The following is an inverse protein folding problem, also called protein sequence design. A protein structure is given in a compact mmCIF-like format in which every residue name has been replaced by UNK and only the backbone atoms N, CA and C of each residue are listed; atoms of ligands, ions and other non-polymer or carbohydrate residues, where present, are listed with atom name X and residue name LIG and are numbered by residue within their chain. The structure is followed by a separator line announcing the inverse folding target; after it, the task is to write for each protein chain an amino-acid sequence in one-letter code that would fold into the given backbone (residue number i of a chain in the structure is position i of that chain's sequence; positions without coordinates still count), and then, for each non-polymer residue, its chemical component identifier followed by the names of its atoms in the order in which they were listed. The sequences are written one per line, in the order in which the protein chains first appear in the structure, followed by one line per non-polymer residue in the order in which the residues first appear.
data_IF_415518150845
#
_entry.id   IF_415518150845
#
_cell.length_a   1.000
_cell.length_b   1.000
_cell.length_c   1.000
_cell.angle_alpha   90.00
_cell.angle_beta   90.00
_cell.angle_gamma   90.00
#
_symmetry.space_group_name_H-M   'P 1'
#
loop_
_entity.id
_entity.type
_entity.pdbx_description
1 polymer ?
#
# COMPACT_ATOMS: atom_id res chain seq x y z
N UNK A 1 -24.41 20.25 15.81
CA UNK A 1 -22.95 20.37 15.56
C UNK A 1 -22.11 19.30 14.85
N UNK A 2 -21.04 19.13 14.53
CA UNK A 2 -20.53 18.02 14.18
C UNK A 2 -18.91 17.77 14.91
N UNK A 3 -18.84 16.33 14.93
CA UNK A 3 -17.61 15.75 15.85
C UNK A 3 -16.78 14.87 15.37
N UNK A 4 -16.17 15.15 15.53
CA UNK A 4 -14.90 13.99 15.16
C UNK A 4 -14.98 12.84 15.90
N UNK A 5 -14.98 11.68 16.07
CA UNK A 5 -14.58 10.38 16.66
C UNK A 5 -13.46 10.20 16.32
N UNK A 6 -12.62 9.94 17.79
CA UNK A 6 -11.47 8.68 17.78
C UNK A 6 -11.19 8.20 19.05
N UNK A 7 -10.30 7.39 18.13
CA UNK A 7 -9.82 6.17 19.97
C UNK A 7 -8.67 6.89 20.98
N UNK A 8 -9.26 7.04 22.01
CA UNK A 8 -8.41 7.85 22.51
C UNK A 8 -7.38 7.35 23.80
N UNK A 9 -6.29 6.61 22.75
CA UNK A 9 -5.36 5.33 23.29
C UNK A 9 -4.43 5.85 22.34
N UNK A 10 -4.87 5.80 20.81
CA UNK A 10 -3.85 5.90 19.53
C UNK A 10 -4.22 7.07 19.00
N UNK A 11 -5.21 7.88 19.19
CA UNK A 11 -5.85 9.40 18.47
C UNK A 11 -6.46 8.80 17.04
N UNK A 12 -6.54 7.61 16.66
CA UNK A 12 -7.34 7.36 15.35
C UNK A 12 -8.53 7.47 14.87
N UNK A 13 -8.70 8.78 14.24
CA UNK A 13 -9.89 9.03 13.53
C UNK A 13 -10.83 8.22 13.52
N UNK A 14 -11.82 7.65 13.61
CA UNK A 14 -12.93 6.79 13.92
C UNK A 14 -13.88 7.33 12.16
N UNK A 15 -14.39 8.07 12.99
CA UNK A 15 -16.36 8.35 12.49
C UNK A 15 -15.67 10.13 12.25
N UNK A 16 -16.95 10.80 11.45
CA UNK A 16 -17.13 12.07 11.75
C UNK A 16 -18.84 12.17 12.01
N UNK A 17 -19.63 12.97 12.77
CA UNK A 17 -21.09 12.59 13.51
C UNK A 17 -21.36 13.79 13.19
N UNK A 18 -22.92 14.15 12.57
CA UNK A 18 -23.50 15.41 13.12
C UNK A 18 -24.91 14.95 13.99
N UNK A 19 -24.78 15.82 15.07
CA UNK A 19 -25.47 15.47 16.08
C UNK A 19 -25.77 16.19 17.33
N UNK A 20 -27.17 16.87 17.87
CA UNK A 20 -26.88 17.30 18.80
C UNK A 20 -26.94 16.80 20.26
N UNK A 21 -26.49 15.43 20.89
CA UNK A 21 -26.32 14.59 21.43
C UNK A 21 -24.94 13.56 21.64
N UNK A 22 -23.56 14.26 21.62
CA UNK A 22 -22.55 13.37 21.62
C UNK A 22 -22.46 12.27 22.18
N UNK A 23 -22.49 12.40 23.32
CA UNK A 23 -22.67 11.48 24.17
C UNK A 23 -23.21 10.01 24.02
N UNK A 24 -24.00 10.32 23.14
CA UNK A 24 -24.96 9.30 22.48
C UNK A 24 -24.41 8.68 21.73
N UNK A 25 -23.21 8.64 21.09
CA UNK A 25 -22.96 8.52 19.81
C UNK A 25 -21.07 8.05 20.28
N UNK A 26 -20.81 7.66 21.60
CA UNK A 26 -19.68 7.56 22.11
C UNK A 26 -19.36 6.38 22.57
N UNK A 27 -18.39 5.38 22.30
CA UNK A 27 -18.50 3.72 22.89
C UNK A 27 -17.27 4.24 24.03
N UNK A 28 -16.75 3.01 24.83
CA UNK A 28 -15.51 2.77 26.05
C UNK A 28 -14.30 2.85 25.01
N UNK A 29 -13.40 3.92 25.27
CA UNK A 29 -12.49 4.31 24.39
C UNK A 29 -12.19 4.75 23.35
N UNK A 30 -13.31 5.67 22.92
CA UNK A 30 -13.99 6.30 21.89
C UNK A 30 -13.44 8.30 23.23
N UNK A 31 -12.90 9.17 22.31
CA UNK A 31 -13.61 10.65 22.77
C UNK A 31 -13.74 11.25 21.28
N UNK A 32 -13.80 12.57 21.51
CA UNK A 32 -14.34 13.19 20.18
C UNK A 32 -13.74 15.02 20.28
N UNK A 33 -13.60 15.66 19.37
CA UNK A 33 -13.16 16.85 19.21
C UNK A 33 -14.70 17.26 18.30
N UNK A 34 -14.42 18.62 18.90
CA UNK A 34 -15.42 19.63 17.57
C UNK A 34 -14.83 19.66 16.20
N UNK A 35 -15.98 19.48 15.44
CA UNK A 35 -15.29 19.70 13.38
C UNK A 35 -15.55 18.66 13.24
N UNK A 36 -15.19 18.77 11.74
CA UNK A 36 -15.28 17.53 11.07
C UNK A 36 -13.67 17.60 10.73
N UNK A 37 -12.74 16.82 10.76
CA UNK A 37 -11.21 16.44 10.93
C UNK A 37 -11.21 15.51 9.78
N UNK A 38 -10.51 15.53 8.65
CA UNK A 38 -10.13 14.44 7.51
C UNK A 38 -8.76 13.07 8.03
N UNK A 39 -9.61 12.23 8.15
CA UNK A 39 -8.61 11.06 8.96
C UNK A 39 -7.35 10.68 8.06
N UNK A 40 -7.41 11.40 6.78
CA UNK A 40 -6.40 10.62 5.36
C UNK A 40 -5.48 11.26 6.11
N UNK A 41 -6.13 12.69 6.14
CA UNK A 41 -4.52 13.69 6.57
C UNK A 41 -4.06 13.44 8.42
N UNK A 42 -5.01 13.57 9.12
CA UNK A 42 -4.82 13.71 10.69
C UNK A 42 -4.86 12.82 11.67
N UNK A 43 -4.17 12.57 12.82
CA UNK A 43 -4.67 11.96 13.94
C UNK A 43 -5.12 12.86 14.93
N UNK A 44 -5.32 12.90 15.93
CA UNK A 44 -5.86 13.27 17.10
C UNK A 44 -4.69 12.79 18.48
N UNK A 45 -4.01 14.26 18.66
CA UNK A 45 -3.15 14.24 19.71
C UNK A 45 -3.53 15.14 21.13
N UNK A 46 -3.66 14.66 22.31
CA UNK A 46 -4.46 16.04 23.51
C UNK A 46 -5.62 16.34 23.03
N UNK A 47 -6.51 16.24 22.15
CA UNK A 47 -7.71 17.04 21.89
C UNK A 47 -7.23 17.94 20.93
N UNK A 48 -6.18 18.01 19.66
CA UNK A 48 -5.90 18.58 18.94
C UNK A 48 -5.28 17.53 17.51
N UNK A 49 -5.84 18.32 16.39
CA UNK A 49 -5.50 17.62 15.08
C UNK A 49 -4.19 17.55 14.86
N UNK A 50 -3.65 16.06 14.75
CA UNK A 50 -2.06 16.39 13.96
C UNK A 50 -2.09 16.03 12.92
N UNK A 51 -1.22 16.64 11.46
CA UNK A 51 -1.10 15.81 10.51
C UNK A 51 0.29 14.65 10.73
N UNK A 52 -0.59 13.91 9.91
CA UNK A 52 0.14 12.93 9.60
C UNK A 52 1.39 13.09 8.78
N UNK A 53 2.54 12.28 9.01
CA UNK A 53 4.24 12.32 8.28
C UNK A 53 3.42 11.88 6.78
N UNK A 54 4.39 12.83 5.60
CA UNK A 54 4.53 12.30 4.71
C UNK A 54 4.63 11.20 4.12
N UNK A 55 3.45 9.72 3.37
CA UNK A 55 3.90 8.52 2.83
C UNK A 55 5.59 8.04 2.84
N UNK A 56 6.08 7.50 3.58
CA UNK A 56 7.66 7.22 2.46
C UNK A 56 7.77 5.96 1.79
N UNK A 57 6.20 5.25 1.84
CA UNK A 57 6.25 4.31 0.60
C UNK A 57 4.84 3.68 0.79
N UNK A 58 4.28 2.99 -0.78
CA UNK A 58 3.03 2.90 -1.28
C UNK A 58 2.63 1.69 -0.53
N UNK A 59 3.75 0.92 -0.17
CA UNK A 59 3.54 -0.46 0.81
C UNK A 59 3.61 -0.10 2.22
N UNK A 60 3.74 0.98 3.09
CA UNK A 60 3.46 1.26 4.12
C UNK A 60 1.95 1.41 4.56
N UNK A 61 2.03 1.01 6.16
CA UNK A 61 0.65 1.53 6.92
C UNK A 61 0.88 2.77 8.12
N UNK A 62 0.04 3.65 8.40
CA UNK A 62 0.25 4.36 9.43
C UNK A 62 -0.04 3.75 10.98
N UNK A 63 1.34 3.30 11.51
CA UNK A 63 1.06 2.98 12.79
C UNK A 63 0.45 4.59 13.96
N UNK A 64 -1.05 3.96 14.51
CA UNK A 64 -1.34 5.15 15.27
C UNK A 64 -0.72 5.53 16.85
N UNK A 65 -0.14 3.91 17.31
CA UNK A 65 0.16 3.64 18.16
C UNK A 65 1.87 4.30 18.58
N UNK A 66 2.41 4.27 17.45
CA UNK A 66 3.79 4.34 17.34
C UNK A 66 3.86 5.80 16.76
N UNK A 67 3.16 6.31 15.81
CA UNK A 67 3.02 7.38 15.18
C UNK A 67 3.99 7.15 14.39
N UNK A 68 4.20 6.12 13.56
CA UNK A 68 5.23 6.20 12.23
C UNK A 68 4.47 5.30 11.32
N UNK A 69 5.40 5.26 10.31
CA UNK A 69 5.22 4.52 9.04
C UNK A 69 5.90 2.80 8.71
N UNK A 70 4.54 2.28 8.84
CA UNK A 70 5.15 0.63 8.75
C UNK A 70 5.05 0.16 7.40
N UNK A 71 6.47 -0.45 7.04
CA UNK A 71 6.09 -1.52 5.79
C UNK A 71 5.46 -2.54 5.96
N UNK A 72 4.76 -2.89 5.47
CA UNK A 72 3.86 -4.00 5.17
C UNK A 72 4.26 -5.24 4.03
N UNK A 73 4.53 -6.16 4.28
CA UNK A 73 5.03 -7.11 3.62
C UNK A 73 3.93 -7.84 2.50
N UNK A 74 2.90 -7.85 2.79
CA UNK A 74 1.84 -8.61 2.19
C UNK A 74 1.27 -7.68 1.26
N UNK A 75 1.42 -5.92 1.31
CA UNK A 75 1.20 -5.03 0.26
C UNK A 75 1.94 -5.16 -0.63
N UNK A 76 2.71 -5.18 -0.53
CA UNK A 76 4.26 -5.44 -1.70
C UNK A 76 3.92 -6.46 -2.32
N UNK A 77 3.57 -7.46 -1.56
CA UNK A 77 4.01 -8.61 -2.27
C UNK A 77 2.39 -9.05 -3.31
N UNK A 78 1.33 -8.56 -2.92
CA UNK A 78 0.14 -8.41 -3.65
C UNK A 78 0.18 -7.41 -4.83
N UNK A 79 1.35 -6.36 -4.84
CA UNK A 79 1.70 -5.72 -5.92
C UNK A 79 2.50 -6.43 -6.88
N UNK A 80 3.89 -6.97 -6.32
CA UNK A 80 4.64 -7.52 -7.38
C UNK A 80 4.67 -8.47 -8.11
N UNK A 81 3.20 -9.90 -7.44
CA UNK A 81 3.64 -11.10 -8.07
C UNK A 81 2.11 -11.18 -9.10
N UNK A 82 0.97 -10.30 -9.08
CA UNK A 82 0.27 -10.56 -10.30
C UNK A 82 0.93 -9.33 -11.39
N UNK A 83 1.56 -7.91 -11.64
CA UNK A 83 2.40 -7.24 -12.23
C UNK A 83 3.56 -8.43 -13.30
N UNK A 84 4.18 -9.42 -12.31
CA UNK A 84 5.32 -9.97 -12.82
C UNK A 84 4.53 -11.29 -13.84
N UNK A 85 3.30 -12.27 -12.94
CA UNK A 85 2.52 -12.70 -13.82
C UNK A 85 2.00 -12.46 -15.33
N UNK A 86 1.54 -10.88 -15.42
CA UNK A 86 1.04 -10.09 -16.26
C UNK A 86 1.68 -10.15 -17.27
N UNK A 87 3.25 -10.17 -16.93
CA UNK A 87 4.61 -10.12 -17.81
C UNK A 87 4.67 -11.18 -18.62
N UNK A 88 4.99 -12.18 -17.61
CA UNK A 88 5.09 -13.19 -18.39
C UNK A 88 4.38 -14.08 -18.96
N UNK A 89 2.73 -13.69 -18.86
CA UNK A 89 1.73 -14.26 -19.62
C UNK A 89 1.77 -13.54 -21.39
N UNK A 90 1.63 -12.04 -20.87
CA UNK A 90 2.44 -11.42 -22.13
C UNK A 90 3.18 -11.47 -23.00
N UNK A 91 4.56 -12.61 -22.81
CA UNK A 91 5.48 -12.87 -23.48
C UNK A 91 5.81 -14.35 -23.81
N UNK A 92 4.63 -15.24 -23.38
CA UNK A 92 4.67 -16.71 -23.53
C UNK A 92 4.41 -16.50 -24.91
N UNK A 93 4.02 -15.77 -26.04
CA UNK A 93 4.24 -16.06 -27.14
C UNK A 93 5.69 -15.76 -28.14
N UNK A 94 6.55 -15.52 -26.82
CA UNK A 94 7.58 -15.22 -27.59
C UNK A 94 8.81 -16.59 -27.41
N UNK A 95 7.94 -18.01 -27.01
CA UNK A 95 8.56 -19.29 -27.04
C UNK A 95 7.94 -20.28 -27.55
N UNK A 96 6.95 -19.77 -28.49
CA UNK A 96 6.47 -20.59 -29.34
C UNK A 96 7.31 -20.86 -30.76
N UNK A 97 7.37 -22.54 -30.25
CA UNK A 97 8.21 -23.04 -31.43
C UNK A 97 7.76 -22.33 -33.63
N UNK A 98 8.77 -22.34 -33.85
CA UNK A 98 8.46 -21.85 -35.38
C UNK A 98 7.71 -20.67 -35.23
N UNK A 99 7.73 -19.70 -34.02
CA UNK A 99 6.82 -18.60 -34.13
C UNK A 99 7.98 -17.24 -34.94
N UNK A 100 7.37 -16.09 -34.89
CA UNK A 100 7.75 -15.52 -35.68
C UNK A 100 9.21 -14.56 -35.69
N UNK A 101 9.82 -14.79 -34.27
CA UNK A 101 10.99 -14.29 -34.18
C UNK A 101 12.18 -15.28 -34.51
N UNK A 102 13.14 -14.57 -34.80
CA UNK A 102 14.01 -15.22 -34.92
C UNK A 102 15.05 -15.56 -33.88
N UNK A 103 15.88 -16.58 -33.84
CA UNK A 103 16.69 -17.34 -32.82
C UNK A 103 16.99 -16.60 -31.64
N UNK A 104 17.55 -15.28 -32.39
CA UNK A 104 18.32 -14.01 -31.40
C UNK A 104 17.56 -13.53 -30.47
N UNK A 105 16.62 -13.20 -31.26
CA UNK A 105 15.08 -13.19 -30.46
C UNK A 105 14.95 -13.42 -29.29
N UNK A 106 14.58 -14.61 -29.68
CA UNK A 106 13.70 -15.44 -28.58
C UNK A 106 14.62 -16.14 -27.65
N UNK A 107 16.09 -15.99 -27.85
CA UNK A 107 17.22 -16.32 -26.64
C UNK A 107 16.99 -14.86 -25.66
N UNK A 108 16.76 -13.04 -25.97
CA UNK A 108 16.39 -12.48 -25.92
C UNK A 108 15.83 -12.11 -24.85
N UNK A 109 14.34 -12.44 -25.32
CA UNK A 109 12.92 -13.21 -24.27
C UNK A 109 13.44 -14.41 -23.78
N UNK A 110 13.70 -15.05 -23.66
CA UNK A 110 14.24 -15.98 -22.61
C UNK A 110 14.87 -15.55 -21.38
N UNK A 111 15.98 -14.50 -21.78
CA UNK A 111 16.59 -13.91 -20.88
C UNK A 111 15.76 -13.15 -20.01
N UNK A 112 15.31 -12.55 -20.79
CA UNK A 112 14.27 -11.28 -19.76
C UNK A 112 12.99 -12.30 -18.97
N UNK A 113 12.32 -13.34 -19.30
CA UNK A 113 11.35 -14.01 -18.81
C UNK A 113 11.95 -15.01 -17.42
N UNK A 114 13.56 -15.42 -17.84
CA UNK A 114 14.29 -15.86 -16.21
C UNK A 114 14.23 -14.89 -15.37
N UNK A 115 14.57 -13.78 -16.09
CA UNK A 115 14.74 -12.37 -14.81
C UNK A 115 13.49 -11.92 -14.40
N UNK A 116 12.32 -12.15 -15.17
CA UNK A 116 11.25 -12.14 -14.27
C UNK A 116 10.52 -13.21 -13.11
N UNK A 117 11.27 -14.29 -13.75
CA UNK A 117 11.30 -15.44 -12.51
C UNK A 117 11.94 -15.59 -11.77
N UNK A 118 12.87 -15.03 -11.42
CA UNK A 118 13.83 -14.39 -10.41
C UNK A 118 13.63 -13.39 -9.56
N UNK A 119 12.85 -12.86 -10.18
CA UNK A 119 12.29 -11.41 -9.01
C UNK A 119 11.88 -11.55 -7.37
N UNK A 120 11.51 -12.47 -6.83
CA UNK A 120 11.65 -13.14 -5.43
C UNK A 120 12.95 -13.05 -4.67
N UNK A 121 13.84 -13.28 -5.71
CA UNK A 121 15.36 -13.45 -5.29
C UNK A 121 16.44 -12.41 -5.13
N UNK A 122 15.60 -11.41 -5.10
CA UNK A 122 16.08 -10.30 -5.17
C UNK A 122 15.99 -9.28 -3.94
N UNK A 123 17.45 -9.08 -3.46
CA UNK A 123 18.00 -8.44 -2.35
C UNK A 123 16.65 -7.63 -1.60
N UNK A 124 16.25 -6.86 -2.84
CA UNK A 124 15.11 -5.65 -2.06
C UNK A 124 13.42 -6.10 -1.93
N UNK A 125 13.59 -7.66 -2.55
CA UNK A 125 11.89 -8.23 -2.76
C UNK A 125 11.68 -8.13 -1.39
N UNK A 126 10.27 -8.27 -1.18
CA UNK A 126 9.43 -7.49 -2.19
C UNK A 126 9.14 -5.88 -2.65
N UNK A 127 9.68 -5.17 -1.54
CA UNK A 127 9.54 -3.59 -1.48
C UNK A 127 10.11 -2.59 -2.46
N UNK A 128 11.53 -3.31 -2.66
CA UNK A 128 12.36 -2.73 -3.87
C UNK A 128 12.82 -3.76 -5.04
N UNK A 129 11.49 -4.04 -5.84
CA UNK A 129 11.83 -4.65 -6.72
C UNK A 129 12.11 -4.23 -7.82
N UNK A 130 12.95 -4.65 -9.41
CA UNK A 130 13.63 -4.05 -10.30
C UNK A 130 13.03 -5.18 -11.20
N UNK A 131 11.81 -4.57 -11.85
CA UNK A 131 11.71 -5.19 -13.45
C UNK A 131 12.28 -5.15 -14.35
N UNK A 132 12.62 -6.16 -15.04
CA UNK A 132 13.43 -6.17 -16.21
C UNK A 132 12.55 -5.65 -17.74
N UNK A 133 13.57 -5.16 -18.53
CA UNK A 133 13.05 -4.18 -19.85
C UNK A 133 12.88 -5.38 -20.51
N UNK A 134 11.81 -5.47 -21.25
CA UNK A 134 12.03 -6.50 -22.41
C UNK A 134 12.69 -5.91 -23.61
N UNK A 135 12.92 -6.83 -24.38
CA UNK A 135 14.20 -6.61 -25.42
C UNK A 135 13.68 -5.77 -26.83
#
# INVERSE_FOLDING_TARGET
MIYTIYLSDTGEILKTVQTDNIDSQIQSGESYVEGSIDSSVYYIEDNVAVEIPPKTSPYAVFNFTTKQWVLVENLAIAYVLPKRQKLLYSSDWTQIPNGPLTQQQQEAWAVYRQELRDIPQQSGYPFNVVFPTPP
#
